data_IF_368372469898
#
_entry.id   IF_368372469898
#
_cell.length_a   1.000
_cell.length_b   1.000
_cell.length_c   1.000
_cell.angle_alpha   90.00
_cell.angle_beta   90.00
_cell.angle_gamma   90.00
#
_symmetry.space_group_name_H-M   'P 1'
#
loop_
_entity.id
_entity.type
_entity.pdbx_description
1 polymer ?
#
# COMPACT_ATOMS: atom_id res chain seq x y z
N UNK A 1 -8.85 39.63 20.33
CA UNK A 1 -8.71 41.23 21.51
C UNK A 1 -10.09 41.51 22.03
N UNK A 2 -10.28 41.70 22.92
CA UNK A 2 -11.64 42.39 23.57
C UNK A 2 -11.58 41.79 25.30
N UNK A 3 -11.09 41.13 25.59
CA UNK A 3 -11.11 40.65 27.04
C UNK A 3 -10.32 41.85 28.09
N UNK A 4 -9.83 42.80 27.96
CA UNK A 4 -8.50 43.27 28.56
C UNK A 4 -9.37 45.13 29.11
N UNK A 5 -10.45 44.98 28.57
CA UNK A 5 -10.99 46.99 29.15
C UNK A 5 -12.17 46.68 29.76
N UNK A 6 -12.45 46.13 30.51
CA UNK A 6 -13.70 45.62 31.41
C UNK A 6 -13.60 45.49 32.77
N UNK A 7 -12.19 44.40 32.74
CA UNK A 7 -11.82 43.36 34.24
C UNK A 7 -13.03 42.59 35.39
N UNK A 8 -13.99 42.31 34.20
CA UNK A 8 -14.77 41.56 34.99
C UNK A 8 -15.03 40.26 34.08
N UNK A 9 -14.76 38.93 34.74
CA UNK A 9 -15.43 37.43 34.08
C UNK A 9 -16.88 38.17 33.99
N UNK A 10 -16.90 37.60 32.24
CA UNK A 10 -18.22 37.68 31.90
C UNK A 10 -18.89 36.24 32.66
N UNK A 11 -20.13 36.45 33.98
CA UNK A 11 -20.50 35.50 34.37
C UNK A 11 -22.05 35.53 33.81
N UNK A 12 -22.79 34.05 33.78
CA UNK A 12 -24.03 33.74 33.22
C UNK A 12 -23.93 33.52 31.52
N UNK A 13 -24.75 33.62 30.96
CA UNK A 13 -25.25 33.62 29.27
C UNK A 13 -23.60 33.69 28.46
N UNK A 14 -23.55 35.35 28.72
CA UNK A 14 -22.44 35.45 27.49
C UNK A 14 -21.05 34.30 27.93
N UNK A 15 -20.84 33.93 29.41
CA UNK A 15 -19.69 32.79 29.11
C UNK A 15 -20.11 31.32 28.12
N UNK A 16 -21.35 31.03 28.33
CA UNK A 16 -22.05 29.90 27.83
C UNK A 16 -22.20 30.07 26.15
N UNK A 17 -21.59 31.24 25.69
CA UNK A 17 -22.00 31.65 24.22
C UNK A 17 -20.44 31.49 24.28
N UNK A 18 -19.06 32.55 24.74
CA UNK A 18 -18.30 32.50 24.47
C UNK A 18 -17.30 30.78 24.03
N UNK A 19 -17.96 29.92 25.41
CA UNK A 19 -17.65 28.69 25.31
C UNK A 19 -17.93 27.91 24.19
N UNK A 20 -19.47 27.78 23.87
CA UNK A 20 -19.96 27.34 22.93
C UNK A 20 -19.27 27.72 21.34
N UNK A 21 -18.59 28.89 21.32
CA UNK A 21 -18.17 29.53 20.47
C UNK A 21 -16.46 29.10 20.31
N UNK A 22 -15.93 29.33 21.17
CA UNK A 22 -14.68 28.26 21.73
C UNK A 22 -14.83 26.30 20.83
N UNK A 23 -15.88 26.40 21.64
CA UNK A 23 -15.80 24.79 21.28
C UNK A 23 -15.71 24.49 19.86
N UNK A 24 -16.90 25.51 19.12
CA UNK A 24 -16.99 25.16 17.60
C UNK A 24 -15.64 25.56 16.92
N UNK A 25 -14.81 27.01 16.97
CA UNK A 25 -13.64 27.21 16.23
C UNK A 25 -12.83 26.14 16.86
N UNK A 26 -12.81 25.02 17.92
CA UNK A 26 -11.45 24.12 18.08
C UNK A 26 -11.93 23.03 17.49
N UNK A 27 -13.71 22.72 17.02
CA UNK A 27 -13.84 21.31 16.01
C UNK A 27 -13.64 21.85 14.53
N UNK A 28 -13.63 23.33 14.17
CA UNK A 28 -13.37 23.61 12.64
C UNK A 28 -12.10 23.58 12.45
N UNK A 29 -11.51 24.20 13.28
CA UNK A 29 -9.67 23.90 13.08
C UNK A 29 -9.17 22.60 13.37
N UNK A 30 -9.61 22.44 14.57
CA UNK A 30 -9.17 20.67 14.47
C UNK A 30 -9.46 19.99 13.22
N UNK A 31 -10.84 19.68 12.78
CA UNK A 31 -11.04 18.87 11.28
C UNK A 31 -10.56 19.65 10.43
N UNK A 32 -10.16 20.54 10.17
CA UNK A 32 -9.26 20.95 8.82
C UNK A 32 -8.11 20.28 9.21
N UNK A 33 -7.55 20.34 10.08
CA UNK A 33 -6.08 19.58 10.45
C UNK A 33 -6.15 17.92 10.09
N UNK A 34 -7.62 17.72 10.97
CA UNK A 34 -7.11 16.26 10.60
C UNK A 34 -7.67 15.74 9.17
N UNK A 35 -7.96 16.45 8.18
CA UNK A 35 -8.55 16.10 7.59
C UNK A 35 -7.19 15.58 6.00
N UNK A 36 -6.05 16.87 6.02
CA UNK A 36 -4.82 16.19 5.28
C UNK A 36 -4.00 15.35 5.95
N UNK A 37 -3.81 15.14 7.39
CA UNK A 37 -3.18 14.26 8.29
C UNK A 37 -4.06 12.80 7.69
N UNK A 38 -5.58 12.86 7.98
CA UNK A 38 -6.29 10.98 7.56
C UNK A 38 -5.73 11.02 6.01
N UNK A 39 -5.71 11.74 4.63
CA UNK A 39 -5.65 11.38 3.61
C UNK A 39 -3.96 10.76 3.26
N UNK A 40 -2.99 10.86 4.35
CA UNK A 40 -1.72 10.89 4.23
C UNK A 40 -1.84 9.17 5.07
N UNK A 41 -2.48 9.14 5.58
CA UNK A 41 -2.89 7.82 6.90
C UNK A 41 -3.31 6.31 6.03
N UNK A 42 -4.19 7.04 5.26
CA UNK A 42 -5.02 6.18 4.29
C UNK A 42 -4.15 5.97 3.27
N UNK A 43 -2.96 6.40 2.39
CA UNK A 43 -3.19 5.83 1.41
C UNK A 43 -1.70 4.28 2.06
N UNK A 44 -1.01 4.86 3.39
CA UNK A 44 -0.80 3.58 4.37
C UNK A 44 -1.55 2.12 4.18
N UNK A 45 -3.02 2.89 4.57
CA UNK A 45 -3.76 1.72 4.57
C UNK A 45 -4.11 1.09 3.39
N UNK A 46 -4.12 1.85 2.59
CA UNK A 46 -4.51 1.27 1.02
C UNK A 46 -3.09 0.56 -0.06
N UNK A 47 -1.75 0.84 1.01
CA UNK A 47 -0.49 -0.01 0.62
C UNK A 47 -0.45 -1.19 0.93
N UNK A 48 -1.35 -1.45 2.16
CA UNK A 48 -2.42 -2.88 2.12
C UNK A 48 -2.89 -3.85 1.32
N UNK A 49 -3.08 -3.27 0.14
CA UNK A 49 -4.04 -3.97 -0.66
C UNK A 49 -3.23 -5.34 -1.19
N UNK A 50 -3.61 -6.33 -1.02
CA UNK A 50 -2.84 -7.50 -1.60
C UNK A 50 -2.48 -7.83 -2.81
N UNK A 51 -3.34 -7.19 -3.92
CA UNK A 51 -3.43 -7.15 -4.80
C UNK A 51 -2.74 -6.14 -5.49
N UNK A 52 -2.29 -5.56 -5.17
CA UNK A 52 -1.44 -3.83 -5.80
C UNK A 52 -0.46 -4.29 -6.52
N UNK A 53 0.29 -5.69 -6.32
CA UNK A 53 1.47 -6.02 -7.36
C UNK A 53 1.16 -7.11 -8.33
N UNK A 54 -0.09 -7.19 -8.54
CA UNK A 54 -0.86 -8.37 -9.24
C UNK A 54 -0.35 -7.26 -10.70
N UNK A 55 0.39 -7.80 -11.93
CA UNK A 55 0.63 -7.14 -13.57
C UNK A 55 1.91 -6.29 -12.68
N UNK A 56 2.47 -6.47 -11.63
CA UNK A 56 3.36 -4.89 -11.74
C UNK A 56 4.92 -6.25 -12.19
N UNK A 57 5.74 -5.27 -12.24
CA UNK A 57 7.19 -6.24 -12.58
C UNK A 57 8.30 -5.95 -11.92
N UNK A 58 8.94 -6.94 -11.58
CA UNK A 58 9.66 -7.24 -10.40
C UNK A 58 11.09 -7.77 -10.94
N UNK A 59 11.80 -7.93 -9.48
CA UNK A 59 13.65 -8.43 -9.99
C UNK A 59 13.86 -9.80 -8.63
N UNK A 60 14.13 -10.61 -9.41
CA UNK A 60 14.05 -11.92 -8.44
C UNK A 60 15.65 -11.20 -7.53
N UNK A 61 15.38 -11.85 -6.15
CA UNK A 61 16.68 -11.04 -5.32
C UNK A 61 17.22 -12.41 -4.56
N UNK A 62 16.43 -13.52 -4.87
CA UNK A 62 16.79 -15.10 -4.36
C UNK A 62 17.62 -15.54 -5.29
N UNK A 63 18.65 -16.46 -5.05
CA UNK A 63 19.11 -17.04 -5.83
C UNK A 63 18.74 -18.03 -6.95
N UNK A 64 17.56 -18.31 -6.66
CA UNK A 64 16.69 -19.35 -7.76
C UNK A 64 15.29 -18.96 -7.06
N UNK A 65 13.94 -18.44 -8.19
CA UNK A 65 12.86 -18.90 -7.32
C UNK A 65 12.43 -20.09 -7.42
N UNK A 66 12.25 -21.10 -6.35
CA UNK A 66 11.15 -22.33 -6.07
C UNK A 66 9.97 -22.22 -6.85
N UNK A 67 9.48 -23.71 -7.37
CA UNK A 67 7.88 -24.03 -7.88
C UNK A 67 7.29 -23.86 -6.48
N UNK A 68 5.72 -23.91 -6.66
CA UNK A 68 5.20 -23.61 -5.44
C UNK A 68 4.40 -24.94 -5.05
N UNK A 69 4.94 -26.26 -5.67
CA UNK A 69 4.58 -27.50 -5.43
C UNK A 69 6.06 -27.86 -4.29
N UNK A 70 7.31 -27.07 -3.96
CA UNK A 70 8.52 -27.26 -3.55
C UNK A 70 8.70 -27.24 -2.19
N UNK A 71 7.91 -26.37 -1.24
CA UNK A 71 7.47 -25.89 0.12
C UNK A 71 8.58 -24.68 0.57
N UNK A 72 9.11 -24.65 -0.61
CA UNK A 72 10.33 -23.34 -0.36
C UNK A 72 9.91 -22.41 -1.20
N UNK A 73 10.34 -20.75 -0.72
CA UNK A 73 9.77 -19.44 -0.49
C UNK A 73 10.99 -18.99 -1.58
N UNK A 74 10.70 -17.98 -2.74
CA UNK A 74 11.84 -17.21 -3.11
C UNK A 74 11.21 -15.68 -2.74
N UNK A 75 12.65 -14.76 -3.27
CA UNK A 75 12.12 -13.16 -2.60
C UNK A 75 12.22 -12.54 -4.06
N UNK A 76 11.57 -11.25 -4.59
CA UNK A 76 11.21 -10.89 -5.90
C UNK A 76 11.16 -8.91 -4.89
N UNK A 77 11.76 -8.74 -5.38
CA UNK A 77 11.93 -7.22 -5.44
C UNK A 77 11.36 -6.49 -6.48
N UNK A 78 9.53 -5.96 -5.86
CA UNK A 78 8.75 -5.77 -7.11
C UNK A 78 8.63 -4.04 -6.96
N UNK A 79 8.22 -2.88 -7.81
CA UNK A 79 8.08 -1.77 -7.57
C UNK A 79 6.39 -2.09 -7.61
N UNK A 80 5.34 -1.06 -6.67
CA UNK A 80 4.37 -1.13 -6.90
C UNK A 80 3.98 0.04 -7.66
N UNK A 81 2.67 0.19 -7.68
CA UNK A 81 1.63 1.12 -8.93
C UNK A 81 2.98 3.04 -7.84
N UNK A 82 2.72 2.80 -6.97
CA UNK A 82 3.74 4.10 -6.34
C UNK A 82 5.28 4.34 -6.44
N UNK A 83 5.33 3.38 -7.29
CA UNK A 83 7.11 3.53 -7.71
C UNK A 83 7.88 2.91 -5.85
N UNK A 84 7.30 2.60 -5.17
CA UNK A 84 7.97 1.85 -3.33
C UNK A 84 8.77 0.38 -4.50
N UNK A 85 9.92 -0.04 -3.62
CA UNK A 85 10.71 -1.28 -3.98
C UNK A 85 10.03 -1.64 -2.73
N UNK A 86 9.33 -2.93 -3.27
CA UNK A 86 9.15 -3.65 -1.72
C UNK A 86 9.11 -5.12 -2.09
N UNK A 87 10.44 -6.48 -1.08
CA UNK A 87 10.36 -7.33 -1.59
C UNK A 87 9.29 -8.11 -0.88
N UNK A 88 8.91 -8.88 -1.45
CA UNK A 88 7.44 -9.97 -1.60
C UNK A 88 8.35 -11.37 -1.69
N UNK A 89 7.49 -11.97 -0.99
CA UNK A 89 7.75 -13.84 -1.33
C UNK A 89 7.05 -14.22 -2.21
N UNK A 90 7.69 -14.56 -3.34
CA UNK A 90 7.51 -15.30 -4.46
C UNK A 90 7.68 -17.25 -4.84
N UNK A 91 7.10 -17.63 -5.54
CA UNK A 91 7.22 -18.42 -6.22
C UNK A 91 6.68 -18.63 -7.90
N UNK A 92 6.93 -19.68 -8.68
CA UNK A 92 6.98 -20.35 -9.96
C UNK A 92 5.34 -21.06 -9.85
N UNK A 93 4.65 -20.61 -10.50
CA UNK A 93 3.43 -21.93 -11.20
C UNK A 93 4.02 -23.04 -11.32
N UNK A 94 3.39 -24.06 -10.49
CA UNK A 94 3.74 -25.57 -11.09
C UNK A 94 3.98 -25.49 -13.07
N UNK A 95 3.08 -25.44 -13.72
CA UNK A 95 3.34 -25.02 -14.93
C UNK A 95 4.57 -24.59 -15.73
N UNK A 96 5.32 -23.79 -15.02
CA UNK A 96 6.50 -22.86 -15.75
C UNK A 96 7.53 -23.59 -15.86
N UNK A 97 7.96 -23.29 -17.03
CA UNK A 97 8.68 -23.89 -17.64
C UNK A 97 10.05 -23.66 -17.09
N UNK A 98 10.46 -22.30 -17.47
CA UNK A 98 11.99 -21.44 -17.04
C UNK A 98 11.96 -21.00 -15.34
N UNK A 99 12.86 -21.52 -15.20
CA UNK A 99 13.62 -21.08 -13.74
C UNK A 99 14.35 -19.75 -13.63
N UNK A 100 13.93 -18.73 -13.21
CA UNK A 100 14.15 -17.31 -12.83
C UNK A 100 15.60 -17.48 -11.91
N UNK A 101 16.33 -17.02 -12.09
CA UNK A 101 17.72 -16.81 -11.28
C UNK A 101 17.46 -14.89 -10.41
N UNK A 102 18.70 -14.82 -9.65
CA UNK A 102 18.76 -13.74 -9.10
C UNK A 102 18.86 -12.49 -10.56
N UNK A 103 18.54 -11.58 -10.25
CA UNK A 103 18.74 -10.20 -11.66
C UNK A 103 17.55 -10.60 -12.35
N UNK A 104 16.72 -11.71 -12.78
CA UNK A 104 16.44 -11.76 -13.89
C UNK A 104 14.99 -10.91 -13.31
N UNK A 105 14.30 -10.42 -14.49
CA UNK A 105 12.98 -9.74 -14.50
C UNK A 105 12.20 -10.50 -14.49
N UNK A 106 10.77 -10.46 -13.72
CA UNK A 106 9.29 -11.39 -13.22
C UNK A 106 8.37 -10.74 -13.42
N UNK A 107 6.83 -11.14 -13.83
CA UNK A 107 5.65 -10.55 -13.63
C UNK A 107 5.38 -11.27 -12.92
N UNK A 108 4.63 -10.76 -11.91
CA UNK A 108 3.83 -10.94 -11.03
C UNK A 108 2.44 -11.39 -11.39
N UNK A 109 2.10 -12.17 -11.29
CA UNK A 109 0.61 -13.12 -12.17
C UNK A 109 -0.56 -13.08 -11.65
N UNK A 110 -0.35 -13.61 -10.11
CA UNK A 110 -1.73 -13.81 -9.52
C UNK A 110 -1.27 -14.08 -7.89
N UNK A 111 -1.52 -14.21 -6.77
CA UNK A 111 -1.46 -14.23 -5.94
C UNK A 111 -2.34 -15.35 -4.64
N UNK A 112 -1.39 -16.13 -3.77
CA UNK A 112 -1.78 -17.49 -3.06
C UNK A 112 -1.37 -16.28 -1.60
N UNK A 113 -2.38 -17.28 -0.26
CA UNK A 113 -2.48 -16.39 0.49
C UNK A 113 -1.32 -15.47 1.09
N UNK A 114 -0.34 -15.62 0.70
CA UNK A 114 0.94 -15.55 1.58
C UNK A 114 2.07 -15.24 0.59
N UNK A 115 1.69 -15.60 -0.34
CA UNK A 115 3.19 -15.83 -1.80
C UNK A 115 2.59 -15.54 -2.75
N UNK A 116 3.23 -14.55 -3.33
CA UNK A 116 2.76 -14.14 -4.91
C UNK A 116 3.21 -15.32 -6.31
N UNK A 117 2.67 -15.41 -7.12
CA UNK A 117 3.07 -16.48 -8.16
C UNK A 117 4.07 -15.12 -9.21
N UNK A 118 4.52 -16.06 -9.54
CA UNK A 118 5.34 -15.05 -10.80
C UNK A 118 6.18 -15.33 -12.09
N UNK A 119 6.82 -14.97 -12.73
CA UNK A 119 6.69 -15.58 -14.05
C UNK A 119 7.80 -14.82 -14.97
N UNK A 120 8.30 -15.74 -15.42
CA UNK A 120 10.04 -15.14 -16.20
C UNK A 120 9.66 -14.08 -17.05
N UNK A 121 9.57 -13.04 -17.49
CA UNK A 121 8.83 -11.65 -18.32
C UNK A 121 10.19 -11.81 -19.18
N UNK A 122 9.07 -11.35 -20.55
CA UNK A 122 9.72 -11.94 -21.77
C UNK A 122 10.33 -13.09 -22.40
N UNK A 123 9.40 -14.36 -21.90
CA UNK A 123 9.46 -15.79 -21.76
C UNK A 123 8.01 -16.57 -22.45
N UNK A 124 8.33 -17.28 -22.89
CA UNK A 124 7.40 -18.65 -23.52
C UNK A 124 5.99 -18.71 -22.16
N UNK A 125 6.39 -18.58 -20.77
CA UNK A 125 5.64 -18.28 -19.99
C UNK A 125 4.32 -17.40 -19.89
N UNK A 126 5.33 -16.13 -20.13
CA UNK A 126 4.45 -14.96 -19.95
C UNK A 126 3.39 -14.81 -21.30
N UNK A 127 3.66 -15.51 -22.49
CA UNK A 127 3.11 -15.43 -23.78
C UNK A 127 2.21 -16.71 -23.27
N UNK A 128 2.23 -17.59 -22.41
CA UNK A 128 1.26 -18.88 -22.28
C UNK A 128 -0.01 -18.43 -20.98
N UNK A 129 0.64 -17.66 -20.15
CA UNK A 129 -0.59 -16.93 -19.49
C UNK A 129 -1.08 -15.96 -20.12
N UNK A 130 -0.87 -15.37 -20.65
CA UNK A 130 -1.33 -13.80 -21.93
C UNK A 130 -2.54 -14.84 -22.84
N UNK A 131 -2.15 -15.67 -23.26
CA UNK A 131 -3.18 -16.78 -24.73
C UNK A 131 -4.27 -17.16 -23.63
N UNK A 132 -4.04 -17.55 -22.17
CA UNK A 132 -4.75 -18.33 -21.49
C UNK A 132 -5.60 -17.14 -20.42
N UNK A 133 -5.33 -16.12 -20.86
CA UNK A 133 -6.22 -15.47 -19.69
C UNK A 133 -7.30 -14.75 -20.65
N UNK A 134 -7.52 -14.95 -21.81
CA UNK A 134 -8.59 -14.23 -22.94
C UNK A 134 -9.63 -15.58 -23.45
#
# INVERSE_FOLDING_TARGET
MIGGVTGSIPTGFLAGVVSVMSLFLTLVTGGFISRPIGKIFASFGEDTSSDRFIGCHGTVSSATLPKENQGKIGQVDVLDPARNLVTVNATLPTWATVTPKRGNKVLVIDRHHHNYLVILKDSADQQAWLDNAY
#
